data_IF_018463882181
#
_entry.id   IF_018463882181
#
_cell.length_a   1.000
_cell.length_b   1.000
_cell.length_c   1.000
_cell.angle_alpha   90.00
_cell.angle_beta   90.00
_cell.angle_gamma   90.00
#
_symmetry.space_group_name_H-M   'P 1'
#
loop_
_entity.id
_entity.type
_entity.pdbx_description
1 polymer ?
#
# COMPACT_ATOMS: atom_id res chain seq x y z
N UNK A 1 -7.53 3.95 -21.05
CA UNK A 1 -8.90 4.60 -20.86
C UNK A 1 -8.60 5.61 -19.79
N UNK A 2 -9.36 6.74 -19.81
CA UNK A 2 -8.76 7.55 -19.27
C UNK A 2 -9.55 7.06 -17.41
N UNK A 3 -9.33 7.29 -16.43
CA UNK A 3 -9.76 6.94 -14.94
C UNK A 3 -10.89 7.30 -14.16
N UNK A 4 -11.78 6.69 -14.57
CA UNK A 4 -13.13 7.20 -13.82
C UNK A 4 -12.81 8.42 -12.77
N UNK A 5 -13.29 9.50 -13.08
CA UNK A 5 -12.66 10.96 -11.86
C UNK A 5 -14.03 10.89 -10.70
N UNK A 6 -13.96 11.59 -9.80
CA UNK A 6 -14.62 11.16 -8.60
C UNK A 6 -15.36 12.20 -8.73
N UNK A 7 -16.65 12.02 -8.24
CA UNK A 7 -17.75 13.23 -9.20
C UNK A 7 -17.86 14.36 -8.00
N UNK A 8 -17.18 14.31 -6.70
CA UNK A 8 -16.60 15.75 -5.99
C UNK A 8 -16.25 16.51 -6.31
N UNK A 9 -15.21 16.09 -7.30
CA UNK A 9 -13.69 16.44 -7.86
C UNK A 9 -14.36 17.01 -9.26
N UNK A 10 -15.44 16.38 -9.91
CA UNK A 10 -16.44 17.30 -11.07
C UNK A 10 -17.04 18.04 -10.53
N UNK A 11 -17.80 18.41 -9.46
CA UNK A 11 -18.44 19.36 -8.98
C UNK A 11 -17.71 20.07 -8.50
N UNK A 12 -16.23 20.34 -7.80
CA UNK A 12 -15.47 21.48 -7.91
C UNK A 12 -14.65 22.32 -8.61
N UNK A 13 -14.89 21.36 -10.57
CA UNK A 13 -14.00 22.33 -11.33
C UNK A 13 -14.91 22.11 -12.52
N UNK A 14 -16.14 22.86 -13.01
CA UNK A 14 -17.05 22.68 -13.52
C UNK A 14 -16.47 22.86 -15.44
N UNK A 15 -15.42 23.46 -15.41
CA UNK A 15 -14.82 23.34 -16.93
C UNK A 15 -13.98 22.38 -16.79
N UNK A 16 -13.57 21.53 -16.11
CA UNK A 16 -13.37 20.21 -15.95
C UNK A 16 -13.88 19.23 -16.29
N UNK A 17 -15.11 19.04 -15.75
CA UNK A 17 -16.34 18.31 -15.65
C UNK A 17 -16.71 18.44 -17.40
N UNK A 18 -17.20 19.60 -18.03
CA UNK A 18 -17.05 19.62 -19.24
C UNK A 18 -15.92 18.76 -20.39
N UNK A 19 -15.06 19.22 -19.99
CA UNK A 19 -14.20 18.81 -20.56
C UNK A 19 -13.64 17.66 -20.80
N UNK A 20 -13.25 16.56 -19.60
CA UNK A 20 -13.92 15.23 -19.26
C UNK A 20 -15.16 14.51 -20.20
N UNK A 21 -15.91 15.35 -19.60
CA UNK A 21 -17.15 14.71 -20.68
C UNK A 21 -17.13 14.93 -22.25
N UNK A 22 -16.38 16.02 -22.75
CA UNK A 22 -16.25 16.10 -24.56
C UNK A 22 -14.82 15.15 -24.84
N UNK A 23 -14.25 15.30 -23.98
CA UNK A 23 -13.24 14.10 -23.99
C UNK A 23 -13.86 12.48 -24.32
N UNK A 24 -13.92 12.13 -23.35
CA UNK A 24 -14.84 10.90 -23.14
C UNK A 24 -16.05 10.71 -24.29
N UNK A 25 -17.17 11.87 -24.67
CA UNK A 25 -18.04 11.71 -25.65
C UNK A 25 -17.63 12.04 -27.16
N UNK A 26 -17.22 13.02 -27.29
CA UNK A 26 -16.75 13.10 -28.79
C UNK A 26 -15.25 13.07 -29.09
N UNK A 27 -14.61 12.65 -28.24
CA UNK A 27 -13.17 13.31 -28.92
C UNK A 27 -12.13 11.84 -28.86
N UNK A 28 -12.26 10.90 -27.96
CA UNK A 28 -11.60 9.52 -27.39
C UNK A 28 -12.90 8.67 -27.22
N UNK A 29 -12.16 6.93 -28.26
CA UNK A 29 -13.11 5.81 -27.65
C UNK A 29 -12.62 5.96 -26.47
N UNK A 30 -13.19 4.08 -26.15
CA UNK A 30 -12.75 3.91 -24.59
C UNK A 30 -11.22 3.36 -24.68
N UNK A 31 -10.69 2.83 -25.81
CA UNK A 31 -9.47 2.74 -26.13
C UNK A 31 -8.22 3.38 -25.66
N UNK A 32 -8.64 5.28 -25.48
CA UNK A 32 -8.00 5.98 -25.93
C UNK A 32 -7.63 6.68 -27.02
N UNK A 33 -8.46 5.89 -28.00
CA UNK A 33 -8.02 6.59 -29.49
C UNK A 33 -8.90 7.32 -29.61
N UNK A 34 -8.60 8.31 -31.01
CA UNK A 34 -9.37 10.01 -31.24
C UNK A 34 -10.44 9.09 -32.30
N UNK A 35 -11.79 9.57 -31.70
CA UNK A 35 -12.82 9.31 -32.92
C UNK A 35 -12.77 10.21 -34.18
N UNK A 36 -11.88 10.68 -34.68
CA UNK A 36 -11.79 11.26 -35.49
C UNK A 36 -11.11 10.21 -36.65
N UNK A 37 -12.64 10.45 -37.87
CA UNK A 37 -12.39 9.05 -38.66
C UNK A 37 -11.43 9.12 -40.02
N UNK A 38 -10.67 10.34 -39.91
CA UNK A 38 -9.37 10.60 -40.83
C UNK A 38 -8.14 10.45 -40.16
N UNK A 39 -8.01 10.76 -39.00
CA UNK A 39 -7.10 10.83 -37.94
C UNK A 39 -6.78 9.38 -37.48
N UNK A 40 -7.65 8.08 -37.48
CA UNK A 40 -8.06 7.38 -37.53
C UNK A 40 -7.65 6.25 -38.64
N UNK A 41 -7.92 7.05 -39.54
CA UNK A 41 -7.57 5.82 -41.04
C UNK A 41 -5.94 6.59 -41.27
N UNK A 42 -5.13 7.74 -40.69
CA UNK A 42 -3.79 7.89 -41.18
C UNK A 42 -2.94 7.25 -40.25
N UNK A 43 -3.33 6.70 -39.00
CA UNK A 43 -3.00 5.78 -37.89
C UNK A 43 -3.05 4.24 -38.11
N UNK A 44 -3.88 4.10 -39.07
CA UNK A 44 -4.01 2.93 -39.58
C UNK A 44 -3.58 2.40 -40.53
N UNK A 45 -3.02 3.21 -41.57
CA UNK A 45 -2.66 3.36 -42.51
C UNK A 45 -0.43 3.17 -41.68
N UNK A 46 0.15 4.14 -41.08
CA UNK A 46 0.79 4.13 -40.63
C UNK A 46 1.51 2.97 -39.49
N UNK A 47 0.36 2.48 -39.12
CA UNK A 47 0.73 0.54 -38.33
C UNK A 47 0.41 -0.10 -39.43
N UNK A 48 -0.09 0.12 -40.59
CA UNK A 48 0.40 -1.27 -41.40
C UNK A 48 1.93 -0.81 -41.81
N UNK A 49 2.07 0.30 -42.18
CA UNK A 49 3.25 0.29 -43.15
C UNK A 49 4.42 0.14 -42.20
N UNK A 50 4.24 0.60 -40.13
CA UNK A 50 5.28 -0.33 -39.82
C UNK A 50 4.87 -1.51 -39.46
N UNK A 51 3.71 -2.20 -39.35
CA UNK A 51 3.98 -3.64 -39.08
C UNK A 51 4.95 -4.28 -40.65
N UNK A 52 4.35 -3.75 -41.58
CA UNK A 52 5.09 -4.38 -42.97
C UNK A 52 6.75 -4.33 -43.22
N UNK A 53 7.30 -3.16 -42.87
CA UNK A 53 8.46 -2.48 -42.28
C UNK A 53 9.23 -3.87 -40.99
N UNK A 54 8.67 -3.80 -40.35
CA UNK A 54 8.64 -5.02 -39.13
C UNK A 54 9.05 -5.94 -39.42
N UNK A 55 8.05 -6.61 -40.40
CA UNK A 55 7.90 -8.30 -41.05
C UNK A 55 9.12 -8.05 -41.70
N UNK A 56 9.63 -7.05 -42.92
CA UNK A 56 10.48 -7.23 -43.36
C UNK A 56 11.85 -7.41 -42.96
N UNK A 57 12.53 -6.32 -41.68
CA UNK A 57 13.32 -6.03 -40.97
C UNK A 57 13.30 -7.51 -40.60
N UNK A 58 12.66 -8.14 -39.61
CA UNK A 58 12.84 -9.39 -39.11
C UNK A 58 12.69 -10.61 -40.03
N UNK A 59 12.35 -10.83 -40.70
CA UNK A 59 12.50 -11.62 -41.90
C UNK A 59 13.96 -12.01 -42.60
N UNK A 60 14.90 -10.42 -42.77
CA UNK A 60 15.69 -10.28 -43.08
C UNK A 60 16.87 -10.62 -42.43
N UNK A 61 16.54 -10.26 -40.87
CA UNK A 61 17.55 -10.70 -39.61
C UNK A 61 17.31 -12.18 -39.27
N UNK A 62 15.99 -12.73 -39.21
CA UNK A 62 15.98 -14.48 -39.67
C UNK A 62 16.86 -14.89 -40.19
N UNK A 63 16.39 -14.87 -41.28
CA UNK A 63 17.58 -15.13 -42.42
C UNK A 63 18.99 -15.33 -42.45
N UNK A 64 19.09 -13.92 -41.97
CA UNK A 64 20.68 -13.17 -42.36
C UNK A 64 21.46 -14.24 -40.78
N UNK A 65 20.86 -14.36 -39.84
CA UNK A 65 21.12 -15.08 -38.43
C UNK A 65 21.25 -16.53 -38.83
N UNK A 66 20.10 -17.41 -39.32
CA UNK A 66 19.88 -18.51 -40.09
C UNK A 66 21.26 -19.03 -40.51
N UNK A 67 21.34 -18.66 -41.83
CA UNK A 67 22.61 -18.35 -42.59
C UNK A 67 24.11 -18.29 -41.93
N UNK A 68 24.40 -16.92 -41.13
CA UNK A 68 25.35 -17.15 -40.29
C UNK A 68 25.87 -18.52 -39.34
N UNK A 69 24.86 -18.99 -39.30
CA UNK A 69 24.94 -20.36 -38.09
C UNK A 69 24.56 -21.46 -38.86
N UNK A 70 23.90 -21.37 -40.49
CA UNK A 70 23.86 -22.44 -40.69
C UNK A 70 25.14 -23.42 -41.41
N UNK A 71 26.55 -22.97 -41.46
CA UNK A 71 27.69 -23.52 -41.50
C UNK A 71 28.11 -24.85 -40.42
N UNK A 72 27.57 -24.42 -39.21
CA UNK A 72 28.05 -25.18 -37.88
C UNK A 72 26.34 -25.85 -37.41
N UNK A 73 25.64 -26.03 -37.78
CA UNK A 73 24.38 -26.26 -37.63
C UNK A 73 23.69 -27.63 -38.34
N UNK A 74 24.47 -27.17 -39.57
CA UNK A 74 23.69 -28.17 -40.66
C UNK A 74 24.77 -29.29 -40.96
N UNK A 75 23.99 -30.52 -40.80
CA UNK A 75 24.68 -31.89 -41.42
C UNK A 75 24.37 -31.95 -42.52
N UNK A 76 23.71 -31.66 -43.38
CA UNK A 76 23.16 -32.05 -44.93
C UNK A 76 23.89 -30.95 -45.71
N UNK A 77 25.11 -29.80 -45.15
CA UNK A 77 25.33 -28.70 -46.31
C UNK A 77 26.96 -29.29 -46.55
N UNK A 78 27.50 -29.48 -48.19
CA UNK A 78 28.81 -29.57 -48.18
C UNK A 78 29.97 -29.03 -47.22
N UNK A 79 31.09 -29.12 -47.05
CA UNK A 79 31.57 -28.32 -46.52
C UNK A 79 32.82 -27.48 -47.44
N UNK A 80 32.60 -27.59 -48.90
CA UNK A 80 32.90 -26.62 -49.70
C UNK A 80 32.12 -25.75 -49.50
N UNK A 81 30.78 -25.63 -49.22
CA UNK A 81 29.71 -24.22 -49.46
C UNK A 81 30.20 -23.53 -47.85
N UNK A 82 31.12 -24.26 -46.77
CA UNK A 82 30.76 -23.15 -45.86
C UNK A 82 31.52 -21.84 -45.68
N UNK A 83 32.44 -22.00 -46.45
CA UNK A 83 33.62 -20.73 -46.73
C UNK A 83 32.79 -19.83 -47.71
N UNK A 84 32.42 -19.90 -48.36
CA UNK A 84 31.73 -19.10 -49.27
C UNK A 84 29.86 -18.64 -48.92
N UNK A 85 29.58 -19.39 -47.58
CA UNK A 85 28.32 -19.03 -47.26
C UNK A 85 28.79 -17.56 -46.33
N UNK A 86 29.56 -17.90 -45.02
CA UNK A 86 30.00 -16.94 -44.08
C UNK A 86 30.93 -15.85 -44.74
N UNK A 87 31.74 -15.95 -46.09
CA UNK A 87 32.30 -14.68 -46.82
C UNK A 87 30.56 -13.86 -47.23
N UNK A 88 29.63 -14.27 -47.97
CA UNK A 88 28.67 -13.99 -47.79
C UNK A 88 27.66 -13.23 -46.99
N UNK A 89 27.37 -14.09 -46.14
CA UNK A 89 26.94 -13.41 -44.79
C UNK A 89 27.67 -12.19 -44.11
N UNK A 90 28.97 -12.34 -44.36
CA UNK A 90 30.05 -11.43 -43.49
C UNK A 90 29.68 -9.87 -44.51
N UNK A 91 29.67 -10.21 -45.98
CA UNK A 91 29.16 -8.96 -46.63
C UNK A 91 27.71 -8.19 -46.59
N UNK A 92 26.91 -9.36 -46.25
CA UNK A 92 25.66 -8.77 -46.07
C UNK A 92 24.92 -7.83 -44.71
N UNK A 93 25.83 -8.43 -43.98
CA UNK A 93 26.13 -7.91 -42.26
C UNK A 93 26.74 -6.70 -42.51
N UNK A 94 27.50 -6.77 -43.55
CA UNK A 94 28.31 -5.46 -43.68
C UNK A 94 29.50 -5.43 -43.17
N UNK A 95 30.02 -6.35 -42.60
CA UNK A 95 31.39 -6.59 -42.24
C UNK A 95 32.68 -6.46 -42.94
N UNK A 96 32.27 -6.70 -44.27
CA UNK A 96 33.17 -6.43 -45.50
C UNK A 96 33.25 -5.28 -46.28
N UNK A 97 34.37 -4.26 -46.53
CA UNK A 97 33.99 -3.02 -46.61
C UNK A 97 33.82 -2.98 -48.35
N UNK A 98 33.11 -2.24 -49.24
CA UNK A 98 32.29 -2.15 -50.30
C UNK A 98 33.64 -2.30 -51.43
N UNK A 99 34.69 -1.73 -50.67
CA UNK A 99 36.24 -2.07 -51.80
C UNK A 99 36.75 -3.52 -52.30
N UNK A 100 36.30 -4.49 -51.28
CA UNK A 100 36.89 -5.96 -51.17
C UNK A 100 35.58 -6.60 -52.23
N UNK A 101 34.72 -6.42 -53.04
CA UNK A 101 33.52 -6.98 -53.08
C UNK A 101 33.56 -7.26 -54.69
N UNK A 102 35.01 -6.66 -55.65
CA UNK A 102 34.88 -7.85 -56.39
C UNK A 102 35.98 -8.52 -56.44
N UNK A 103 37.03 -9.10 -55.28
CA UNK A 103 37.52 -9.96 -54.71
C UNK A 103 36.86 -10.87 -54.72
N UNK A 104 35.24 -11.24 -53.81
CA UNK A 104 34.54 -11.97 -53.27
C UNK A 104 33.28 -12.20 -54.62
N UNK A 105 33.77 -11.83 -55.88
CA UNK A 105 32.69 -12.21 -56.70
C UNK A 105 32.78 -13.95 -57.15
N UNK A 106 33.78 -14.43 -57.00
CA UNK A 106 33.28 -15.76 -57.13
C UNK A 106 33.05 -16.57 -56.10
N UNK A 107 32.96 -16.27 -54.89
CA UNK A 107 32.64 -16.87 -54.04
C UNK A 107 30.97 -16.36 -53.83
N UNK A 108 30.25 -15.63 -54.43
CA UNK A 108 28.86 -14.75 -54.75
C UNK A 108 28.46 -15.69 -55.65
N UNK A 109 29.27 -16.11 -56.78
CA UNK A 109 28.57 -16.46 -58.21
C UNK A 109 28.67 -18.46 -57.56
N UNK A 110 29.56 -18.57 -56.41
CA UNK A 110 29.48 -20.22 -56.06
C UNK A 110 28.33 -20.58 -55.18
N UNK A 111 28.16 -18.83 -54.28
CA UNK A 111 27.20 -19.19 -53.21
C UNK A 111 25.81 -19.18 -54.41
N UNK A 112 25.59 -18.68 -55.47
CA UNK A 112 24.05 -18.02 -56.06
C UNK A 112 23.98 -19.44 -56.90
N UNK A 113 25.14 -20.39 -57.76
CA UNK A 113 25.11 -21.28 -58.33
C UNK A 113 24.52 -22.48 -57.29
N UNK A 114 24.91 -22.17 -56.14
CA UNK A 114 24.13 -23.30 -55.38
C UNK A 114 23.28 -22.78 -54.24
N UNK A 115 22.59 -21.94 -54.63
CA UNK A 115 21.27 -21.57 -53.85
C UNK A 115 20.27 -22.44 -53.66
N UNK A 116 19.88 -23.54 -54.34
CA UNK A 116 19.06 -24.77 -54.19
C UNK A 116 19.37 -25.39 -52.89
N UNK A 117 20.48 -25.39 -52.90
CA UNK A 117 20.59 -26.64 -51.71
C UNK A 117 21.08 -25.83 -50.34
N UNK A 118 21.33 -24.70 -50.53
CA UNK A 118 21.66 -24.07 -49.32
C UNK A 118 20.15 -23.45 -48.62
N UNK A 119 18.81 -22.80 -49.85
CA UNK A 119 17.55 -23.02 -49.40
C UNK A 119 16.80 -24.29 -48.32
N UNK A 120 17.62 -25.17 -49.05
CA UNK A 120 17.15 -26.56 -48.42
C UNK A 120 17.56 -27.13 -47.59
N UNK A 121 18.68 -26.70 -47.07
CA UNK A 121 19.44 -26.62 -45.56
C UNK A 121 19.33 -25.66 -44.22
N UNK A 122 18.60 -24.56 -45.17
CA UNK A 122 18.03 -23.15 -44.30
C UNK A 122 16.62 -23.06 -43.90
N UNK A 123 16.20 -23.80 -44.87
CA UNK A 123 14.63 -24.66 -44.34
C UNK A 123 14.77 -25.63 -43.20
N UNK A 124 15.22 -26.88 -43.35
CA UNK A 124 15.23 -27.62 -42.81
C UNK A 124 15.92 -26.77 -41.06
N UNK A 125 17.05 -26.21 -41.17
CA UNK A 125 16.96 -25.54 -40.02
C UNK A 125 15.93 -24.54 -39.66
N UNK A 126 15.19 -23.83 -40.22
CA UNK A 126 13.98 -23.20 -39.64
C UNK A 126 13.13 -23.85 -38.89
N UNK A 127 12.90 -24.84 -39.88
CA UNK A 127 11.59 -26.28 -39.37
C UNK A 127 12.34 -26.80 -37.93
N UNK A 128 13.50 -27.34 -37.66
CA UNK A 128 14.30 -27.37 -36.00
C UNK A 128 13.72 -26.36 -35.61
N UNK A 129 14.09 -25.13 -35.96
CA UNK A 129 13.62 -24.17 -34.91
C UNK A 129 13.05 -24.19 -34.36
N UNK A 130 11.94 -24.10 -35.26
CA UNK A 130 10.51 -23.92 -35.37
C UNK A 130 9.84 -24.94 -34.75
N UNK A 131 10.41 -26.12 -34.63
CA UNK A 131 9.70 -27.46 -33.73
C UNK A 131 10.77 -27.27 -32.21
N UNK A 132 11.80 -26.41 -32.38
CA UNK A 132 11.99 -26.56 -30.75
C UNK A 132 11.53 -25.29 -29.95
N UNK A 133 10.71 -24.45 -30.65
CA UNK A 133 10.02 -23.27 -30.19
C UNK A 133 8.81 -23.76 -29.95
N UNK A 134 8.30 -25.06 -30.88
CA UNK A 134 6.66 -25.42 -30.24
C UNK A 134 6.83 -26.09 -29.13
N UNK A 135 8.03 -26.60 -28.64
CA UNK A 135 8.55 -27.38 -27.33
C UNK A 135 8.88 -26.68 -26.09
N UNK A 136 9.05 -25.22 -26.69
CA UNK A 136 9.52 -24.51 -25.30
C UNK A 136 8.16 -23.64 -25.16
N UNK A 137 7.04 -23.38 -26.11
CA UNK A 137 6.04 -23.08 -26.01
C UNK A 137 4.90 -24.00 -24.89
N UNK A 138 4.89 -25.40 -25.01
CA UNK A 138 4.32 -26.30 -24.71
C UNK A 138 5.39 -27.62 -24.36
N UNK A 139 5.69 -28.05 -23.19
CA UNK A 139 6.93 -28.84 -22.96
C UNK A 139 5.94 -30.25 -23.02
N UNK A 140 4.88 -30.31 -22.65
CA UNK A 140 3.61 -31.62 -22.45
C UNK A 140 2.89 -31.71 -23.87
N UNK A 141 2.70 -30.90 -25.15
CA UNK A 141 1.59 -30.98 -26.04
C UNK A 141 2.23 -29.82 -27.02
N UNK A 142 3.14 -30.22 -27.55
CA UNK A 142 4.21 -29.41 -28.39
C UNK A 142 2.82 -28.78 -29.73
N UNK A 143 2.64 -27.14 -29.74
CA UNK A 143 1.19 -27.03 -30.41
C UNK A 143 2.14 -27.36 -31.88
N UNK A 144 1.02 -27.21 -33.28
CA UNK A 144 1.41 -27.07 -34.30
C UNK A 144 1.84 -25.90 -34.90
N UNK A 145 2.90 -25.64 -36.15
CA UNK A 145 3.83 -24.82 -36.04
C UNK A 145 2.95 -23.52 -36.40
N UNK A 146 1.42 -23.82 -37.06
CA UNK A 146 0.83 -22.79 -37.73
C UNK A 146 -0.02 -21.93 -36.32
N UNK A 147 0.00 -22.70 -35.15
CA UNK A 147 -0.93 -22.23 -33.98
C UNK A 147 -0.14 -21.52 -32.93
N UNK A 148 1.43 -21.43 -33.42
CA UNK A 148 2.65 -21.04 -32.40
C UNK A 148 2.32 -19.25 -32.10
N UNK A 149 1.57 -18.83 -33.63
CA UNK A 149 1.59 -17.73 -33.06
C UNK A 149 0.32 -17.02 -32.58
N UNK A 150 -0.73 -17.73 -32.57
CA UNK A 150 -2.42 -17.86 -31.83
C UNK A 150 -1.71 -18.01 -30.50
N UNK A 151 -1.34 -18.74 -30.06
CA UNK A 151 -0.54 -19.46 -28.80
C UNK A 151 0.23 -18.19 -27.93
N UNK A 152 1.07 -17.63 -29.00
CA UNK A 152 2.14 -16.69 -27.95
C UNK A 152 1.44 -15.69 -27.95
N UNK A 153 0.73 -15.07 -28.80
CA UNK A 153 -0.71 -13.79 -28.73
C UNK A 153 -1.27 -13.70 -27.72
N UNK A 154 -2.31 -14.82 -27.15
CA UNK A 154 -2.42 -15.52 -25.82
C UNK A 154 -1.59 -15.33 -24.70
N UNK A 155 -0.67 -15.49 -24.67
CA UNK A 155 0.51 -15.98 -23.49
C UNK A 155 0.64 -14.21 -23.65
N UNK A 156 1.00 -13.65 -24.25
CA UNK A 156 1.29 -11.95 -24.02
C UNK A 156 0.13 -11.20 -23.41
N UNK A 157 -0.78 -11.65 -24.03
CA UNK A 157 -2.17 -10.99 -23.64
C UNK A 157 -2.65 -11.59 -22.12
N UNK A 158 -2.48 -11.99 -21.88
CA UNK A 158 -2.66 -13.33 -20.41
C UNK A 158 -1.55 -12.14 -19.86
N UNK A 159 -0.69 -12.56 -19.94
CA UNK A 159 0.61 -11.73 -19.28
C UNK A 159 0.62 -10.12 -18.78
N UNK A 160 0.22 -9.63 -20.27
CA UNK A 160 0.34 -7.75 -20.05
C UNK A 160 -1.22 -7.47 -20.13
N UNK A 161 -2.07 -8.03 -20.07
CA UNK A 161 -3.49 -7.56 -20.00
C UNK A 161 -3.79 -7.93 -18.69
N UNK A 162 -4.38 -9.81 -18.65
CA UNK A 162 -5.16 -9.62 -17.65
C UNK A 162 -4.66 -10.52 -16.15
N UNK A 163 -3.26 -10.76 -15.98
CA UNK A 163 -2.45 -10.67 -15.00
C UNK A 163 -2.23 -9.35 -14.35
N UNK A 164 -1.97 -7.86 -15.54
CA UNK A 164 -2.58 -6.54 -14.75
C UNK A 164 -3.73 -6.28 -14.19
N UNK A 165 -4.69 -6.39 -14.50
CA UNK A 165 -6.37 -6.26 -14.28
C UNK A 165 -6.66 -7.13 -13.03
N UNK A 166 -5.90 -8.42 -13.24
CA UNK A 166 -6.35 -9.28 -11.44
C UNK A 166 -5.59 -8.68 -10.46
N UNK A 167 -4.16 -8.29 -10.93
CA UNK A 167 -3.07 -8.03 -9.71
C UNK A 167 -4.03 -6.67 -9.16
N UNK A 168 -4.65 -5.47 -10.02
CA UNK A 168 -5.22 -4.11 -9.79
C UNK A 168 -6.29 -4.84 -8.73
N UNK A 169 -6.90 -5.37 -9.37
CA UNK A 169 -8.37 -5.96 -8.87
C UNK A 169 -8.24 -6.16 -7.26
N UNK A 170 -7.18 -7.24 -6.83
CA UNK A 170 -6.90 -7.78 -5.91
C UNK A 170 -6.26 -6.55 -5.10
N UNK A 171 -5.10 -5.92 -5.37
CA UNK A 171 -4.88 -5.14 -4.83
C UNK A 171 -6.13 -3.78 -3.72
N UNK A 172 -6.96 -3.70 -4.58
CA UNK A 172 -8.24 -2.98 -3.98
C UNK A 172 -9.07 -3.96 -3.59
N UNK A 173 -8.98 -5.09 -3.74
CA UNK A 173 -9.88 -6.34 -2.89
C UNK A 173 -9.32 -6.03 -1.56
N UNK A 174 -7.32 -6.10 -1.65
CA UNK A 174 -6.58 -6.57 -0.10
C UNK A 174 -6.53 -4.56 0.69
N UNK A 175 -6.68 -3.74 -0.03
CA UNK A 175 -6.71 -2.10 0.87
C UNK A 175 -8.27 -2.51 1.31
N UNK A 176 -9.24 -2.19 0.78
CA UNK A 176 -10.64 -2.90 1.10
C UNK A 176 -10.69 -3.44 2.80
N UNK A 177 -10.26 -4.57 2.82
CA UNK A 177 -9.92 -5.42 3.79
C UNK A 177 -9.02 -4.86 4.43
N UNK A 178 -8.21 -4.34 4.42
CA UNK A 178 -7.37 -3.36 5.69
C UNK A 178 -7.80 -2.54 6.29
N UNK A 179 -8.94 -1.54 5.41
CA UNK A 179 -9.84 -0.92 5.27
C UNK A 179 -10.96 -1.61 6.68
N UNK A 180 -11.37 -2.58 5.91
CA UNK A 180 -12.67 -3.03 7.54
C UNK A 180 -12.13 -3.47 8.55
N UNK A 181 -10.96 -4.35 8.80
CA UNK A 181 -10.04 -4.44 9.62
C UNK A 181 -9.72 -3.32 10.74
N UNK A 182 -9.12 -2.19 10.81
CA UNK A 182 -8.75 -1.00 10.57
C UNK A 182 -10.10 -0.25 11.70
N UNK A 183 -11.21 -0.22 10.72
CA UNK A 183 -12.54 0.32 11.30
C UNK A 183 -13.17 -0.66 12.41
N UNK A 184 -13.15 -1.59 12.48
CA UNK A 184 -13.53 -3.19 13.12
C UNK A 184 -12.47 -3.11 14.63
N UNK A 185 -11.11 -2.29 14.28
CA UNK A 185 -10.43 -2.19 15.71
C UNK A 185 -10.76 -0.93 16.47
N UNK A 186 -10.69 0.19 15.27
CA UNK A 186 -11.13 0.87 15.75
C UNK A 186 -12.38 0.73 16.75
N UNK A 187 -13.46 0.23 16.52
CA UNK A 187 -14.78 0.40 16.85
C UNK A 187 -14.51 -0.81 18.04
N UNK A 188 -13.94 -2.14 18.01
CA UNK A 188 -13.15 -2.72 19.34
C UNK A 188 -12.57 -1.45 20.54
N UNK A 189 -11.53 -0.85 20.06
CA UNK A 189 -10.81 0.04 20.98
C UNK A 189 -12.19 0.58 21.83
N UNK A 190 -13.11 1.83 21.11
CA UNK A 190 -13.88 2.69 21.15
C UNK A 190 -14.77 1.69 22.24
N UNK A 191 -15.61 0.58 22.05
CA UNK A 191 -16.31 0.02 23.15
C UNK A 191 -15.23 -0.49 24.19
N UNK A 192 -14.64 -1.14 24.01
CA UNK A 192 -12.92 -1.43 25.04
C UNK A 192 -13.11 0.46 25.94
N UNK A 193 -12.77 1.30 25.36
CA UNK A 193 -12.48 2.61 26.44
C UNK A 193 -14.20 3.09 27.18
N UNK A 194 -14.89 2.79 26.43
CA UNK A 194 -16.74 2.89 26.93
C UNK A 194 -16.87 2.13 27.85
N UNK A 195 -16.41 0.62 27.59
CA UNK A 195 -16.70 -0.46 28.85
C UNK A 195 -15.78 -0.05 30.11
N UNK A 196 -14.44 0.35 30.18
CA UNK A 196 -13.24 0.90 31.37
C UNK A 196 -14.40 2.24 31.97
N UNK A 197 -14.63 2.77 31.29
CA UNK A 197 -14.79 4.50 31.94
C UNK A 197 -16.54 4.01 32.63
N UNK A 198 -17.18 2.96 32.11
CA UNK A 198 -18.54 2.81 33.17
C UNK A 198 -18.20 2.01 34.62
N UNK A 199 -16.99 1.06 34.19
CA UNK A 199 -17.30 -0.04 34.75
C UNK A 199 -16.24 0.24 35.93
N UNK A 200 -15.57 0.62 35.46
CA UNK A 200 -14.05 1.15 36.51
C UNK A 200 -13.65 2.58 36.94
N UNK A 201 -14.29 3.83 36.64
CA UNK A 201 -14.45 4.75 36.66
C UNK A 201 -15.72 5.50 37.26
N UNK A 202 -16.92 4.73 36.27
CA UNK A 202 -18.61 5.03 36.32
C UNK A 202 -18.92 4.27 37.99
N UNK A 203 -18.16 3.26 38.79
CA UNK A 203 -18.42 2.83 39.41
C UNK A 203 -17.90 3.26 40.99
N UNK A 204 -16.73 3.72 40.80
CA UNK A 204 -16.04 4.31 42.00
C UNK A 204 -16.83 5.99 41.82
N UNK A 205 -16.71 6.31 40.91
CA UNK A 205 -17.13 7.95 41.47
C UNK A 205 -18.62 7.85 41.91
N UNK A 206 -19.58 6.74 41.78
CA UNK A 206 -20.79 6.33 42.17
C UNK A 206 -20.68 5.66 43.50
N UNK A 207 -19.88 5.35 43.77
CA UNK A 207 -19.69 4.68 45.09
C UNK A 207 -19.05 6.00 46.42
N UNK A 208 -18.15 6.73 45.62
CA UNK A 208 -17.56 8.12 46.23
C UNK A 208 -19.23 8.88 46.49
N UNK A 209 -19.70 9.02 45.61
CA UNK A 209 -21.08 9.73 45.73
C UNK A 209 -21.73 9.09 47.07
N UNK A 210 -22.33 8.10 46.64
CA UNK A 210 -23.47 7.39 47.71
C UNK A 210 -22.28 7.36 49.08
N UNK A 211 -21.25 7.14 49.53
CA UNK A 211 -20.21 7.32 50.43
C UNK A 211 -20.29 8.61 51.27
N UNK A 212 -20.14 9.61 50.48
CA UNK A 212 -20.51 10.88 50.73
C UNK A 212 -22.15 11.77 51.26
N UNK A 213 -23.05 11.28 50.52
CA UNK A 213 -24.52 11.06 51.15
C UNK A 213 -24.66 10.43 52.18
N UNK A 214 -23.88 9.08 52.46
CA UNK A 214 -24.25 8.70 53.49
C UNK A 214 -23.49 9.07 55.07
N UNK A 215 -21.87 9.54 54.69
CA UNK A 215 -21.40 10.57 55.99
C UNK A 215 -22.79 11.47 56.25
N UNK A 216 -23.31 12.60 55.24
CA UNK A 216 -24.01 14.09 55.11
C UNK A 216 -25.81 13.52 55.82
N UNK A 217 -25.72 12.65 55.59
CA UNK A 217 -27.36 12.22 56.15
C UNK A 217 -26.75 11.72 58.00
N UNK A 218 -26.14 10.75 57.77
CA UNK A 218 -25.40 10.49 59.44
C UNK A 218 -25.10 11.73 60.13
N UNK A 219 -24.14 12.82 59.73
CA UNK A 219 -23.89 14.22 60.63
C UNK A 219 -25.46 15.27 60.80
N UNK A 220 -26.37 14.81 59.71
CA UNK A 220 -27.75 15.23 60.52
C UNK A 220 -28.28 14.49 61.22
N UNK A 221 -28.14 13.28 61.23
CA UNK A 221 -29.01 12.77 62.76
C UNK A 221 -27.90 13.20 63.87
N UNK A 222 -26.78 12.39 64.03
CA UNK A 222 -26.35 13.08 64.91
C UNK A 222 -26.26 14.76 65.28
N UNK A 223 -26.36 15.59 64.29
CA UNK A 223 -26.62 16.89 64.89
C UNK A 223 -28.00 17.01 65.38
N UNK A 224 -29.04 16.19 64.75
CA UNK A 224 -30.54 16.25 65.44
C UNK A 224 -30.44 15.61 67.30
N UNK A 225 -29.56 14.67 67.21
CA UNK A 225 -29.60 13.66 68.44
C UNK A 225 -28.77 14.49 69.28
N UNK A 226 -27.81 15.19 69.22
CA UNK A 226 -27.10 16.06 69.94
C UNK A 226 -28.10 17.84 70.46
N UNK A 227 -28.69 18.14 69.79
CA UNK A 227 -29.88 18.96 69.29
C UNK A 227 -30.58 18.50 70.77
N UNK A 228 -31.26 17.18 70.74
CA UNK A 228 -32.48 16.91 71.73
C UNK A 228 -31.57 16.59 73.10
N UNK A 229 -30.30 16.09 73.06
CA UNK A 229 -29.62 15.62 74.01
C UNK A 229 -29.36 17.17 74.83
N UNK A 230 -28.95 18.68 74.39
CA UNK A 230 -28.91 19.63 74.57
C UNK A 230 -30.28 20.07 75.35
N UNK A 231 -31.18 19.73 75.17
CA UNK A 231 -32.50 20.61 75.33
C UNK A 231 -32.93 19.35 76.71
N UNK A 232 -32.69 18.66 76.81
CA UNK A 232 -32.92 17.05 77.94
C UNK A 232 -31.76 17.52 79.32
N UNK A 233 -30.25 17.49 78.43
CA UNK A 233 -29.28 17.90 79.80
C UNK A 233 -28.74 19.38 79.15
N UNK A 234 -28.73 20.09 80.20
CA UNK A 234 -27.76 21.55 79.97
C UNK A 234 -25.79 21.27 79.57
N UNK A 235 -24.99 21.15 79.03
CA UNK A 235 -23.87 21.00 78.88
C UNK A 235 -23.37 21.72 79.85
N UNK A 236 -22.48 21.07 80.57
CA UNK A 236 -21.23 21.79 81.39
C UNK A 236 -20.58 22.62 80.96
N UNK A 237 -20.17 23.94 81.46
CA UNK A 237 -19.14 24.92 80.91
C UNK A 237 -18.32 24.30 80.08
N UNK A 238 -17.61 23.91 81.17
CA UNK A 238 -16.04 23.13 80.03
C UNK A 238 -16.69 22.52 78.89
N UNK A 239 -17.27 21.99 78.79
CA UNK A 239 -17.75 21.35 77.49
C UNK A 239 -18.03 22.40 76.68
N UNK A 240 -18.56 23.11 76.54
CA UNK A 240 -18.80 24.01 75.98
C UNK A 240 -17.36 24.58 75.53
N UNK A 241 -16.66 24.79 76.57
CA UNK A 241 -15.38 25.78 75.76
C UNK A 241 -14.39 24.63 74.99
N UNK A 242 -14.42 23.59 75.40
CA UNK A 242 -13.80 22.75 74.04
C UNK A 242 -14.36 22.50 72.84
N UNK A 243 -15.78 22.53 73.61
CA UNK A 243 -16.35 22.59 72.08
C UNK A 243 -15.77 23.92 70.78
N UNK A 244 -15.79 24.66 71.77
CA UNK A 244 -15.80 26.37 71.19
C UNK A 244 -14.29 25.98 70.89
N UNK A 245 -13.49 25.46 70.94
CA UNK A 245 -11.78 25.59 71.02
C UNK A 245 -11.85 24.06 69.47
N UNK A 246 -12.55 23.16 69.71
CA UNK A 246 -12.77 22.20 68.62
C UNK A 246 -13.47 22.85 67.22
N UNK A 247 -14.07 24.00 67.60
CA UNK A 247 -14.67 24.39 66.51
C UNK A 247 -13.82 25.60 65.84
N UNK A 248 -12.96 26.26 66.66
CA UNK A 248 -11.80 27.08 65.63
C UNK A 248 -10.91 26.08 65.27
N UNK A 249 -10.46 25.14 65.62
CA UNK A 249 -9.98 24.11 65.35
C UNK A 249 -10.13 22.95 63.90
N UNK A 250 -11.30 23.23 63.76
CA UNK A 250 -12.37 22.54 62.53
C UNK A 250 -12.21 23.64 61.61
N UNK A 251 -12.33 24.88 61.85
CA UNK A 251 -12.36 25.96 60.80
C UNK A 251 -11.13 26.03 60.37
N UNK A 252 -9.71 25.99 60.72
CA UNK A 252 -8.37 26.05 60.74
C UNK A 252 -8.02 25.49 59.48
N UNK A 253 -8.84 24.05 59.94
CA UNK A 253 -8.92 22.69 59.31
C UNK A 253 -9.47 22.41 57.81
N UNK A 254 -10.25 22.91 57.87
CA UNK A 254 -11.11 23.17 56.29
C UNK A 254 -11.14 24.11 55.72
N UNK A 255 -10.54 25.53 56.14
CA UNK A 255 -9.90 26.27 55.15
C UNK A 255 -8.67 26.11 54.54
N UNK A 256 -7.77 24.84 55.30
CA UNK A 256 -6.61 24.36 54.85
C UNK A 256 -6.69 22.93 53.57
N UNK A 257 -8.01 22.59 54.02
CA UNK A 257 -8.76 21.80 53.20
C UNK A 257 -9.22 21.84 51.73
N UNK A 258 -9.60 23.26 52.20
CA UNK A 258 -10.43 24.06 50.64
C UNK A 258 -9.15 24.66 50.00
N UNK A 259 -8.34 25.20 50.50
CA UNK A 259 -7.07 25.37 50.02
C UNK A 259 -6.27 24.06 48.93
N UNK A 260 -5.90 22.71 49.91
CA UNK A 260 -5.95 21.91 48.93
C UNK A 260 -6.94 21.27 47.80
N UNK A 261 -7.68 21.28 48.04
CA UNK A 261 -8.59 21.11 46.94
C UNK A 261 -8.90 22.22 45.90
N UNK A 262 -8.70 23.27 46.00
CA UNK A 262 -8.15 24.51 45.00
C UNK A 262 -7.10 24.80 44.10
N UNK A 263 -6.28 24.02 44.86
CA UNK A 263 -4.32 23.65 44.44
C UNK A 263 -4.79 22.41 43.58
N UNK A 264 -5.72 21.66 43.76
CA UNK A 264 -5.97 20.75 42.72
C UNK A 264 -6.73 20.26 41.86
N UNK A 265 -7.69 20.81 41.85
CA UNK A 265 -8.60 21.57 40.81
C UNK A 265 -7.22 22.46 39.86
N UNK A 266 -6.64 23.30 40.15
CA UNK A 266 -6.18 24.06 38.89
C UNK A 266 -5.02 23.26 38.81
N UNK A 267 -4.45 21.84 39.59
CA UNK A 267 -3.21 21.07 38.89
C UNK A 267 -4.03 20.56 37.69
N UNK A 268 -5.55 19.91 37.66
CA UNK A 268 -6.61 19.33 36.87
C UNK A 268 -6.83 19.95 35.52
N UNK A 269 -6.71 21.48 35.71
CA UNK A 269 -7.42 22.28 34.43
C UNK A 269 -5.88 22.34 33.81
N UNK A 270 -4.48 22.85 34.56
CA UNK A 270 -3.40 22.72 33.81
C UNK A 270 -3.09 20.92 33.06
N UNK A 271 -3.25 20.01 34.15
CA UNK A 271 -3.52 18.95 33.11
C UNK A 271 -4.00 18.85 31.80
N UNK A 272 -5.42 19.63 32.15
CA UNK A 272 -6.51 19.46 30.90
C UNK A 272 -5.59 20.22 30.05
N UNK A 273 -4.72 21.08 30.04
CA UNK A 273 -4.44 22.25 29.32
C UNK A 273 -3.03 21.45 28.62
N UNK A 274 -2.27 20.69 29.48
CA UNK A 274 -0.65 20.46 29.29
C UNK A 274 -0.10 19.46 28.12
N UNK A 275 -1.68 18.07 27.92
CA UNK A 275 -1.54 16.84 26.93
C UNK A 275 -0.47 16.02 27.27
N UNK A 276 0.21 15.49 26.55
CA UNK A 276 1.70 14.57 26.55
C UNK A 276 2.35 15.07 27.88
N UNK A 277 2.53 16.49 27.45
CA UNK A 277 4.14 16.93 28.32
C UNK A 277 3.86 17.04 29.60
N UNK A 278 2.42 17.76 30.22
CA UNK A 278 2.48 17.25 31.36
C UNK A 278 1.77 16.14 32.36
N UNK A 279 1.99 14.44 31.28
CA UNK A 279 1.95 13.39 31.60
C UNK A 279 3.33 13.23 31.91
N UNK A 280 4.84 13.28 31.39
CA UNK A 280 5.86 13.29 31.76
C UNK A 280 6.22 13.52 32.72
N UNK A 281 6.30 14.83 32.92
CA UNK A 281 6.49 15.23 34.14
C UNK A 281 5.70 14.59 35.39
N UNK A 282 4.86 13.87 35.15
CA UNK A 282 3.53 13.89 36.36
C UNK A 282 4.61 11.96 36.17
N UNK A 283 5.34 11.41 36.04
CA UNK A 283 6.09 10.20 35.60
C UNK A 283 7.19 10.31 36.24
N UNK A 284 8.20 11.56 36.03
CA UNK A 284 8.78 11.72 36.97
C UNK A 284 8.79 12.24 38.36
N UNK A 285 7.99 12.72 38.84
CA UNK A 285 7.54 12.94 40.24
C UNK A 285 6.58 11.57 40.88
N UNK A 286 6.05 10.89 40.27
CA UNK A 286 6.03 9.62 40.79
C UNK A 286 6.78 9.04 41.34
N UNK A 287 8.03 8.74 40.48
CA UNK A 287 8.90 7.51 40.21
C UNK A 287 9.90 8.51 41.60
N UNK A 288 9.84 9.68 41.70
CA UNK A 288 10.96 10.36 43.21
C UNK A 288 9.79 9.83 44.34
N UNK A 289 8.47 10.21 44.60
CA UNK A 289 7.40 9.73 46.06
C UNK A 289 7.74 8.00 45.90
N UNK A 290 7.83 7.15 45.27
CA UNK A 290 8.15 5.75 44.83
C UNK A 290 9.19 5.31 45.63
N UNK A 291 10.40 6.08 45.11
CA UNK A 291 11.49 5.67 45.83
C UNK A 291 11.69 6.70 47.24
N UNK A 292 10.81 7.55 47.71
CA UNK A 292 11.10 8.46 48.92
C UNK A 292 10.13 7.41 50.32
N UNK A 293 8.82 6.67 49.33
CA UNK A 293 7.83 5.71 49.91
C UNK A 293 9.03 4.64 50.43
N UNK A 294 9.47 4.08 49.33
CA UNK A 294 10.73 3.02 49.91
C UNK A 294 11.75 3.30 50.72
N UNK A 295 11.91 4.35 50.77
CA UNK A 295 13.20 4.88 51.44
C UNK A 295 13.05 5.19 53.46
N UNK A 296 11.10 5.65 53.46
CA UNK A 296 10.77 5.37 54.54
C UNK A 296 10.24 4.05 55.38
N UNK A 297 9.92 3.24 54.19
CA UNK A 297 9.71 1.70 54.93
C UNK A 297 10.36 1.27 55.20
N UNK A 298 11.93 1.61 54.93
CA UNK A 298 12.92 0.91 54.93
C UNK A 298 13.92 1.37 56.29
N UNK A 299 13.25 2.84 56.79
CA UNK A 299 13.71 3.08 57.82
C UNK A 299 12.42 3.01 58.90
N UNK A 300 11.11 2.03 58.65
CA UNK A 300 10.36 2.17 59.82
C UNK A 300 10.96 0.29 59.86
N UNK A 301 11.84 -0.41 59.32
CA UNK A 301 11.78 -1.87 59.54
C UNK A 301 13.07 -2.35 60.32
N UNK A 302 13.52 -0.82 61.11
CA UNK A 302 14.75 -0.96 61.70
C UNK A 302 13.97 -0.91 63.31
#
# INVERSE_FOLDING_TARGET
MLPPVDNTTLERNPNFEVLYRDLCARKLNPDGSTRDSKKQRMHGEIRQDLTTHRTNVHTSQILSQTLTTLPSRSATLPQDLHSPIDLVTAQLTGQIPASDRNTLATDTQLFLSNIDIISFALSDQLITTASLLCKIADPKSPPEIEELRSKAEGLRNAATLDLTKDLADEKVHLANLAHTVLTLHFDLLQTSILILERTQHGAIARATSTHAEHIAARAALLGLQAKIHTHTHPPPAEFVKALKNFKAEQGSSEAKLRDREGLARRTLELYGRAGERGMRDLAGRKEVLLNEIGRIEGKLKV
#
